data_IF_634982578414
#
_entry.id   IF_634982578414
#
_cell.length_a   1.000
_cell.length_b   1.000
_cell.length_c   1.000
_cell.angle_alpha   90.00
_cell.angle_beta   90.00
_cell.angle_gamma   90.00
#
_symmetry.space_group_name_H-M   'P 1'
#
loop_
_entity.id
_entity.type
_entity.pdbx_description
1 polymer ?
#
# COMPACT_ATOMS: atom_id res chain seq x y z
N UNK A 1 -17.94 -12.84 17.01
CA UNK A 1 -17.91 -11.62 18.29
C UNK A 1 -16.64 -11.97 18.55
N UNK A 2 -15.36 -10.84 17.71
CA UNK A 2 -14.07 -10.99 18.08
C UNK A 2 -13.45 -9.77 18.91
N UNK A 3 -14.40 -9.19 19.29
CA UNK A 3 -13.93 -8.03 19.97
C UNK A 3 -13.21 -8.76 21.47
N UNK A 4 -13.96 -9.26 21.76
CA UNK A 4 -13.71 -9.97 23.41
C UNK A 4 -12.16 -11.13 23.62
N UNK A 5 -11.96 -11.49 22.34
CA UNK A 5 -11.14 -12.35 22.47
C UNK A 5 -9.58 -11.50 23.14
N UNK A 6 -8.71 -12.38 24.13
CA UNK A 6 -7.61 -11.52 24.49
C UNK A 6 -6.61 -11.46 23.35
N UNK A 7 -6.41 -12.44 22.39
CA UNK A 7 -5.59 -11.91 21.21
C UNK A 7 -5.86 -10.46 20.38
N UNK A 8 -7.39 -10.82 19.95
CA UNK A 8 -7.88 -9.09 19.42
C UNK A 8 -7.53 -7.97 20.46
N UNK A 9 -7.92 -8.33 21.61
CA UNK A 9 -7.92 -7.06 22.33
C UNK A 9 -6.29 -6.50 22.58
N UNK A 10 -5.26 -7.45 22.79
CA UNK A 10 -3.51 -7.22 22.27
C UNK A 10 -3.25 -6.79 21.05
N UNK A 11 -3.48 -6.93 20.58
CA UNK A 11 -3.27 -7.16 19.31
C UNK A 11 -3.39 -5.31 19.14
N UNK A 12 -4.61 -5.09 19.51
CA UNK A 12 -4.91 -3.20 19.44
C UNK A 12 -4.32 -2.33 20.22
N UNK A 13 -4.04 -2.95 21.62
CA UNK A 13 -3.11 -2.31 22.73
C UNK A 13 -1.68 -2.39 22.02
N UNK A 14 -1.18 -3.02 21.75
CA UNK A 14 0.29 -3.16 20.86
C UNK A 14 -0.05 -2.35 19.60
N UNK A 15 -1.41 -2.29 19.02
CA UNK A 15 -0.74 -1.55 18.05
C UNK A 15 -1.47 0.35 18.40
N UNK A 16 -2.09 0.95 19.62
CA UNK A 16 -1.90 1.75 20.41
C UNK A 16 -0.54 2.42 20.32
N UNK A 17 -0.02 1.24 21.20
CA UNK A 17 1.33 1.50 22.25
C UNK A 17 2.48 1.97 21.08
N UNK A 18 2.13 1.62 19.67
CA UNK A 18 2.98 1.51 18.12
C UNK A 18 2.39 3.31 17.68
N UNK A 19 1.73 4.04 18.15
CA UNK A 19 0.92 4.83 17.89
C UNK A 19 1.70 5.64 18.70
N UNK A 20 1.21 5.71 19.78
CA UNK A 20 2.02 6.70 21.29
C UNK A 20 3.82 6.67 20.64
N UNK A 21 4.41 5.71 20.57
CA UNK A 21 6.01 5.64 20.52
C UNK A 21 6.23 7.02 18.59
N UNK A 22 5.32 6.15 18.06
CA UNK A 22 5.14 7.20 17.15
C UNK A 22 5.07 8.34 17.00
N UNK A 23 4.30 9.16 17.59
CA UNK A 23 3.89 9.93 17.94
C UNK A 23 5.12 11.30 18.86
N UNK A 24 5.91 10.35 19.98
CA UNK A 24 7.34 10.92 20.14
C UNK A 24 7.89 11.55 19.35
N UNK A 25 8.30 10.72 18.45
CA UNK A 25 9.09 10.78 17.08
C UNK A 25 10.56 10.67 17.27
N UNK A 26 11.27 10.47 18.76
CA UNK A 26 12.14 9.91 18.95
C UNK A 26 12.75 9.03 18.61
N UNK A 27 14.41 9.06 18.24
CA UNK A 27 15.20 7.81 17.60
C UNK A 27 15.00 6.40 18.04
N UNK A 28 15.17 6.30 19.42
CA UNK A 28 14.72 5.08 20.80
C UNK A 28 13.79 4.89 20.47
N UNK A 29 12.94 5.56 19.60
CA UNK A 29 11.18 5.11 20.09
C UNK A 29 10.92 4.37 18.69
N UNK A 30 11.54 4.45 17.71
CA UNK A 30 11.61 4.14 16.29
C UNK A 30 11.64 2.70 15.96
N UNK A 31 12.76 1.97 16.92
CA UNK A 31 12.41 0.34 17.48
C UNK A 31 10.80 -0.36 17.89
N UNK A 32 10.22 0.61 18.60
CA UNK A 32 9.49 -0.28 19.59
C UNK A 32 8.31 0.32 18.27
N UNK A 33 8.21 1.07 17.65
CA UNK A 33 6.88 1.41 16.75
C UNK A 33 7.23 0.13 16.14
N UNK A 34 8.01 -0.32 14.85
CA UNK A 34 8.26 -1.48 14.52
C UNK A 34 8.31 -2.52 15.30
N UNK A 35 8.59 -2.92 16.42
CA UNK A 35 8.57 -4.23 16.96
C UNK A 35 6.86 -4.34 17.54
N UNK A 36 6.17 -3.12 18.08
CA UNK A 36 4.70 -3.22 18.28
C UNK A 36 3.91 -3.31 16.61
N UNK A 37 4.35 -2.83 15.79
CA UNK A 37 3.45 -2.80 14.70
C UNK A 37 3.44 -4.48 13.99
N UNK A 38 4.73 -5.34 14.46
CA UNK A 38 4.47 -6.77 13.46
C UNK A 38 3.84 -7.52 14.81
N UNK A 39 4.19 -7.24 15.70
CA UNK A 39 3.45 -8.20 17.04
C UNK A 39 1.74 -7.80 17.18
N UNK A 40 1.54 -6.53 16.50
CA UNK A 40 0.35 -6.61 16.76
C UNK A 40 -0.44 -7.24 15.41
N UNK A 41 -0.28 -7.43 13.94
CA UNK A 41 -0.45 -7.64 12.93
C UNK A 41 0.00 -9.43 13.37
N UNK A 42 0.55 -9.98 14.24
CA UNK A 42 1.06 -11.14 14.11
C UNK A 42 -0.25 -11.90 15.30
N UNK A 43 -0.44 -11.22 16.03
CA UNK A 43 -1.95 -11.40 17.42
C UNK A 43 -2.79 -11.21 16.26
N UNK A 44 -3.58 -10.10 15.22
CA UNK A 44 -4.60 -10.13 14.74
C UNK A 44 -4.97 -11.42 13.49
N UNK A 45 -4.03 -11.86 13.30
CA UNK A 45 -3.96 -12.83 12.02
C UNK A 45 -3.92 -14.23 12.98
N UNK A 46 -3.13 -14.58 14.52
CA UNK A 46 -3.29 -15.74 14.97
C UNK A 46 -5.11 -15.60 15.28
N UNK A 47 -5.66 -14.54 15.92
CA UNK A 47 -6.82 -14.52 16.26
C UNK A 47 -7.79 -14.44 14.99
N UNK A 48 -7.42 -14.00 13.88
CA UNK A 48 -8.30 -14.96 12.93
C UNK A 48 -8.37 -16.19 12.44
N UNK A 49 -7.29 -16.81 12.65
CA UNK A 49 -7.37 -18.29 12.39
C UNK A 49 -8.27 -19.26 13.25
N UNK A 50 -8.09 -18.74 15.08
CA UNK A 50 -9.29 -18.99 15.78
C UNK A 50 -10.22 -18.86 15.84
N UNK A 51 -10.84 -17.91 15.18
CA UNK A 51 -12.28 -17.10 14.56
C UNK A 51 -12.53 -18.34 13.40
N UNK A 52 -11.55 -18.73 12.32
CA UNK A 52 -11.98 -20.03 11.51
C UNK A 52 -11.87 -21.18 12.15
N UNK A 53 -11.64 -21.80 13.37
CA UNK A 53 -11.78 -22.85 14.34
C UNK A 53 -10.17 -23.56 13.66
N UNK A 54 -9.55 -23.00 13.03
CA UNK A 54 -7.94 -23.50 13.14
C UNK A 54 -6.89 -23.63 14.78
N UNK A 55 -6.17 -24.30 14.72
CA UNK A 55 -5.10 -24.15 16.00
C UNK A 55 -4.48 -23.33 15.65
N UNK A 56 -3.77 -22.46 16.33
CA UNK A 56 -2.53 -21.97 16.18
C UNK A 56 -1.19 -22.60 17.41
N UNK A 57 -1.63 -23.35 18.21
CA UNK A 57 -0.69 -24.21 18.70
C UNK A 57 -0.02 -25.32 18.19
N UNK A 58 1.19 -25.20 17.76
CA UNK A 58 2.01 -26.74 17.29
C UNK A 58 2.23 -27.60 18.14
N UNK A 59 2.50 -27.49 19.54
CA UNK A 59 2.33 -28.32 20.38
C UNK A 59 2.26 -27.06 21.90
N UNK A 60 2.65 -27.59 22.91
CA UNK A 60 1.61 -26.53 23.83
C UNK A 60 2.63 -25.46 24.61
N UNK A 61 3.95 -25.58 23.88
CA UNK A 61 5.47 -24.17 23.78
C UNK A 61 4.99 -23.35 23.19
N UNK A 62 4.55 -23.87 21.90
CA UNK A 62 4.66 -23.51 20.86
C UNK A 62 3.82 -22.39 20.07
N UNK A 63 3.81 -21.36 19.63
CA UNK A 63 2.40 -20.92 18.44
C UNK A 63 2.80 -20.85 16.98
N UNK A 64 2.08 -21.23 16.15
CA UNK A 64 2.55 -20.91 14.58
C UNK A 64 3.29 -19.31 14.81
N UNK A 65 4.40 -19.42 13.77
CA UNK A 65 5.10 -17.71 13.45
C UNK A 65 3.98 -16.79 12.83
N UNK A 66 4.39 -15.75 12.51
CA UNK A 66 3.52 -14.77 11.78
C UNK A 66 3.39 -15.46 9.96
N UNK A 67 4.55 -16.20 9.83
CA UNK A 67 4.77 -16.61 8.44
C UNK A 67 3.82 -17.39 8.39
N UNK A 68 3.97 -18.47 9.59
CA UNK A 68 2.68 -20.08 9.32
C UNK A 68 1.61 -19.75 9.26
N UNK A 69 1.00 -18.23 9.97
CA UNK A 69 0.05 -17.20 9.80
C UNK A 69 -0.91 -17.13 8.62
N UNK A 70 0.21 -16.43 8.02
CA UNK A 70 -0.13 -15.95 6.70
C UNK A 70 -0.33 -17.14 5.87
N UNK A 71 0.59 -17.79 5.87
CA UNK A 71 0.60 -19.11 5.23
C UNK A 71 -0.45 -20.24 5.04
N UNK A 72 -1.22 -20.11 6.13
CA UNK A 72 -2.54 -21.04 6.53
C UNK A 72 -3.84 -19.45 6.58
N UNK A 73 -3.87 -18.56 6.64
CA UNK A 73 -4.63 -17.71 5.84
C UNK A 73 -5.11 -18.06 4.40
N UNK A 74 -3.92 -17.67 3.84
CA UNK A 74 -3.65 -18.02 2.18
C UNK A 74 -4.62 -18.87 1.74
N UNK A 75 -4.26 -20.10 2.43
CA UNK A 75 -4.55 -21.40 2.44
C UNK A 75 -6.66 -21.33 2.25
N UNK A 76 -7.18 -20.59 3.51
CA UNK A 76 -8.34 -20.56 3.94
C UNK A 76 -8.81 -19.10 2.37
N UNK A 77 -8.72 -18.16 2.27
CA UNK A 77 -8.60 -17.35 1.13
C UNK A 77 -8.48 -17.80 0.33
N UNK A 78 -8.22 -19.08 -0.63
CA UNK A 78 -8.15 -19.73 -1.91
C UNK A 78 -9.28 -20.75 -1.69
N UNK A 79 -9.94 -21.12 -0.34
CA UNK A 79 -11.16 -22.22 -0.41
C UNK A 79 -12.29 -21.25 -0.18
N UNK A 80 -12.44 -19.96 0.46
CA UNK A 80 -13.32 -19.40 0.42
C UNK A 80 -13.12 -17.83 0.23
N UNK A 81 -14.01 -17.53 -0.91
CA UNK A 81 -14.10 -15.80 -1.08
C UNK A 81 -14.23 -15.23 -0.43
N UNK A 82 -14.74 -15.01 0.75
CA UNK A 82 -14.92 -14.06 1.49
C UNK A 82 -13.96 -13.62 2.70
N UNK A 83 -13.09 -14.57 2.67
CA UNK A 83 -11.98 -14.34 3.31
C UNK A 83 -10.30 -13.60 2.48
N UNK A 84 -10.48 -12.65 3.34
CA UNK A 84 -9.30 -11.69 2.78
C UNK A 84 -7.74 -11.11 3.55
N UNK A 85 -7.22 -11.36 2.51
CA UNK A 85 -5.97 -10.78 3.17
C UNK A 85 -4.94 -9.76 2.25
N UNK A 86 -5.51 -8.63 3.10
CA UNK A 86 -5.11 -7.39 2.10
C UNK A 86 -3.67 -6.92 2.23
N UNK A 87 -2.57 -6.89 1.37
CA UNK A 87 -1.60 -6.09 1.64
C UNK A 87 -0.42 -7.11 2.13
N UNK A 88 -0.11 -8.53 1.44
CA UNK A 88 0.33 -9.53 2.38
C UNK A 88 2.04 -8.97 2.18
N UNK A 89 2.24 -8.27 0.91
CA UNK A 89 3.73 -8.30 0.31
C UNK A 89 4.74 -7.08 1.28
N UNK A 90 3.08 -6.08 1.63
CA UNK A 90 3.55 -4.95 2.68
C UNK A 90 3.99 -5.55 4.20
N UNK A 91 3.08 -6.51 4.42
CA UNK A 91 3.63 -7.12 5.89
C UNK A 91 4.60 -7.57 5.78
N UNK A 92 5.36 -8.84 4.81
CA UNK A 92 6.53 -9.15 4.67
C UNK A 92 7.45 -8.07 5.33
N UNK A 93 7.79 -7.14 4.76
CA UNK A 93 8.46 -6.17 4.60
C UNK A 93 8.52 -5.77 6.25
N UNK A 94 7.33 -6.09 6.70
CA UNK A 94 7.33 -5.02 8.35
C UNK A 94 7.84 -6.36 9.17
N UNK A 95 8.05 -7.42 8.61
CA UNK A 95 8.09 -8.76 9.35
C UNK A 95 9.98 -8.58 9.14
N UNK A 96 10.37 -8.05 7.63
CA UNK A 96 11.57 -8.60 7.65
C UNK A 96 12.48 -7.01 8.38
N UNK A 97 11.97 -6.14 8.64
CA UNK A 97 12.36 -5.06 9.14
C UNK A 97 12.41 -5.52 11.15
N UNK A 98 11.70 -5.87 11.36
CA UNK A 98 11.65 -6.70 12.54
C UNK A 98 12.32 -7.52 13.18
N UNK A 99 12.66 -8.75 11.95
CA UNK A 99 13.90 -9.83 12.34
C UNK A 99 15.03 -9.21 12.35
N UNK A 100 15.11 -7.81 11.18
CA UNK A 100 16.40 -7.32 11.14
C UNK A 100 16.82 -6.78 12.08
N UNK A 101 15.99 -6.18 12.88
CA UNK A 101 16.24 -5.41 14.23
C UNK A 101 16.60 -5.90 15.35
N UNK A 102 16.06 -6.89 15.44
CA UNK A 102 16.02 -8.84 16.96
C UNK A 102 17.63 -9.07 16.53
N UNK A 103 18.13 -9.07 15.42
CA UNK A 103 19.47 -9.32 15.18
C UNK A 103 20.89 -8.47 14.53
N UNK A 104 20.30 -7.42 14.66
CA UNK A 104 21.16 -6.34 14.39
C UNK A 104 20.93 -5.20 15.34
N UNK A 105 22.10 -4.61 15.87
CA UNK A 105 21.99 -3.39 16.90
C UNK A 105 21.61 -2.16 16.07
N UNK A 106 20.57 -1.25 15.87
CA UNK A 106 20.49 -0.28 15.17
C UNK A 106 19.22 0.53 15.59
N UNK A 107 18.82 1.68 14.98
CA UNK A 107 17.27 2.35 15.07
C UNK A 107 16.62 1.94 13.75
N UNK A 108 15.58 1.99 13.33
CA UNK A 108 14.87 2.16 12.29
C UNK A 108 15.13 3.60 11.72
N UNK A 109 15.38 4.12 10.40
CA UNK A 109 15.17 5.67 10.48
C UNK A 109 13.50 6.31 10.40
N UNK A 110 13.37 7.00 10.60
CA UNK A 110 11.90 7.56 10.44
C UNK A 110 11.36 7.45 9.52
N UNK A 111 12.29 7.32 8.19
CA UNK A 111 11.43 6.71 7.20
C UNK A 111 10.93 5.83 7.37
N UNK A 112 11.46 4.68 7.86
CA UNK A 112 10.99 3.11 7.36
C UNK A 112 10.03 2.99 8.78
N UNK A 113 10.21 3.91 9.99
CA UNK A 113 8.85 4.11 10.32
C UNK A 113 7.76 4.38 10.24
N UNK A 114 7.93 5.57 9.51
CA UNK A 114 6.29 6.14 8.91
C UNK A 114 5.95 4.94 7.63
N UNK A 115 6.76 4.90 6.71
CA UNK A 115 6.45 4.00 6.12
C UNK A 115 5.81 2.83 6.51
N UNK A 116 6.39 1.97 7.55
CA UNK A 116 5.99 0.81 8.56
C UNK A 116 4.68 0.98 9.00
N UNK A 117 4.42 1.83 9.93
CA UNK A 117 3.25 2.59 10.28
C UNK A 117 1.82 2.94 9.67
N UNK A 118 2.24 3.46 8.79
CA UNK A 118 1.35 3.65 7.42
C UNK A 118 0.71 2.63 6.72
N UNK A 119 1.71 1.44 6.24
CA UNK A 119 0.88 0.55 5.77
C UNK A 119 0.41 -0.61 7.29
N UNK A 120 1.08 -0.94 7.95
CA UNK A 120 -0.35 -1.87 9.11
C UNK A 120 -0.95 -0.46 9.71
N UNK A 121 -0.91 0.62 9.37
CA UNK A 121 -2.37 1.16 10.07
C UNK A 121 -3.65 0.88 8.76
N UNK A 122 -3.22 1.02 7.33
CA UNK A 122 -4.05 0.56 6.40
C UNK A 122 -4.49 -0.97 6.14
N UNK A 123 -3.56 -1.85 6.00
CA UNK A 123 -3.90 -3.35 6.23
C UNK A 123 -4.97 -3.31 7.70
N UNK A 124 -4.58 -3.39 8.98
CA UNK A 124 -5.61 -3.20 9.88
C UNK A 124 -7.11 -2.71 9.30
N UNK A 125 -7.09 -1.18 8.83
CA UNK A 125 -8.38 -1.03 8.59
C UNK A 125 -8.93 -2.29 7.80
N UNK A 126 -8.54 -2.12 6.35
CA UNK A 126 -8.89 -3.63 5.29
C UNK A 126 -9.25 -4.55 5.90
N UNK A 127 -8.45 -5.36 6.57
CA UNK A 127 -8.46 -6.43 7.40
C UNK A 127 -9.36 -6.70 8.49
N UNK A 128 -9.97 -5.48 9.31
CA UNK A 128 -10.59 -5.54 9.60
C UNK A 128 -12.30 -5.60 9.24
N UNK A 129 -11.89 -4.52 8.42
CA UNK A 129 -13.30 -3.96 7.72
C UNK A 129 -13.82 -5.61 7.23
N UNK A 130 -12.73 -6.10 6.30
CA UNK A 130 -13.13 -7.31 5.35
C UNK A 130 -13.53 -8.39 6.26
N UNK A 131 -12.93 -8.71 7.54
CA UNK A 131 -12.68 -10.42 8.76
C UNK A 131 -13.85 -10.01 9.24
N UNK A 132 -13.64 -8.95 10.17
CA UNK A 132 -14.77 -8.57 11.64
C UNK A 132 -15.91 -7.37 11.18
N UNK A 133 -16.19 -6.64 10.12
CA UNK A 133 -16.87 -5.98 10.13
C UNK A 133 -16.45 -4.64 10.57
N UNK A 134 -15.37 -4.21 11.11
CA UNK A 134 -14.84 -3.28 12.40
C UNK A 134 -14.27 -2.26 11.47
N UNK A 135 -14.55 -1.11 11.78
CA UNK A 135 -13.89 0.21 11.75
C UNK A 135 -12.78 0.97 12.66
N UNK A 136 -11.34 0.18 11.97
CA UNK A 136 -9.90 0.66 12.94
C UNK A 136 -10.58 2.17 13.96
N UNK A 137 -10.95 2.88 12.86
CA UNK A 137 -11.10 4.32 13.26
C UNK A 137 -11.90 4.47 14.61
N UNK A 138 -13.05 3.42 14.86
CA UNK A 138 -13.64 3.69 15.53
C UNK A 138 -13.12 2.33 17.07
N UNK A 139 -12.58 1.32 16.42
CA UNK A 139 -11.81 0.43 17.83
C UNK A 139 -10.99 0.87 18.36
N UNK A 140 -10.20 1.70 17.70
CA UNK A 140 -8.51 1.99 18.54
C UNK A 140 -9.30 3.12 19.64
N UNK A 141 -10.35 3.49 19.63
CA UNK A 141 -10.50 4.94 21.08
C UNK A 141 -10.60 4.36 22.15
N UNK A 142 -10.75 2.83 21.75
CA UNK A 142 -10.65 2.35 23.30
C UNK A 142 -9.34 1.96 23.98
N UNK A 143 -8.67 2.10 23.22
CA UNK A 143 -7.44 1.25 23.62
C UNK A 143 -6.74 2.33 23.31
N UNK A 144 -6.58 3.80 22.85
CA UNK A 144 -5.48 5.43 22.63
C UNK A 144 -6.62 6.43 22.92
N UNK A 145 -5.89 7.67 23.98
CA UNK A 145 -6.57 8.38 24.44
C UNK A 145 -6.94 9.43 22.89
N UNK A 146 -7.91 9.83 23.02
CA UNK A 146 -8.38 10.93 21.74
C UNK A 146 -7.17 12.09 21.19
N UNK A 147 -6.56 12.55 22.24
CA UNK A 147 -5.51 13.43 21.63
C UNK A 147 -4.23 12.69 21.05
N UNK A 148 -4.06 11.32 21.87
CA UNK A 148 -2.62 10.57 20.51
C UNK A 148 -3.37 10.12 19.61
N UNK A 149 -4.71 10.00 19.23
CA UNK A 149 -5.49 9.86 18.10
C UNK A 149 -5.18 10.33 16.94
N UNK A 150 -5.62 11.52 17.04
CA UNK A 150 -5.88 12.95 16.81
C UNK A 150 -4.08 13.44 16.60
N UNK A 151 -3.36 13.16 17.08
CA UNK A 151 -1.84 13.50 16.83
C UNK A 151 -1.43 12.45 15.83
N UNK A 152 -1.80 11.03 15.90
CA UNK A 152 -1.30 10.21 14.83
C UNK A 152 -1.69 10.46 13.65
N UNK A 153 -3.18 10.79 13.42
CA UNK A 153 -4.24 11.08 11.98
C UNK A 153 -3.11 12.42 11.82
N UNK A 154 -2.85 13.71 12.32
CA UNK A 154 -2.35 14.73 11.57
C UNK A 154 -0.73 14.21 11.29
N UNK A 155 -0.15 13.68 11.98
CA UNK A 155 1.66 13.26 11.81
C UNK A 155 1.33 12.10 10.64
N UNK A 156 0.66 11.74 10.59
CA UNK A 156 -0.06 10.64 9.40
C UNK A 156 -0.33 11.75 7.83
N UNK A 157 -1.15 12.48 8.16
CA UNK A 157 -1.25 13.46 7.01
C UNK A 157 -0.12 14.32 6.22
N UNK A 158 0.70 15.23 7.59
CA UNK A 158 1.84 15.65 7.02
C UNK A 158 2.73 15.00 6.71
N UNK A 159 2.61 13.41 7.17
CA UNK A 159 3.82 12.62 5.98
C UNK A 159 3.27 12.54 4.47
N UNK A 160 2.33 12.15 4.30
CA UNK A 160 2.35 11.45 2.99
C UNK A 160 2.54 13.14 1.77
N UNK A 161 2.35 14.63 2.27
CA UNK A 161 3.18 15.06 1.04
C UNK A 161 4.41 15.42 1.69
N UNK A 162 5.02 14.41 2.33
CA UNK A 162 6.72 14.51 2.15
C UNK A 162 6.95 12.76 2.09
N UNK A 163 6.26 12.25 1.73
CA UNK A 163 7.09 11.01 1.11
C UNK A 163 7.78 10.60 0.19
N UNK A 164 8.00 11.34 -0.70
CA UNK A 164 9.05 11.12 -1.93
C UNK A 164 9.94 11.36 -1.43
N UNK A 165 10.10 12.49 -0.61
CA UNK A 165 11.63 13.02 0.18
C UNK A 165 11.87 12.23 1.34
N UNK A 166 11.02 11.59 1.61
CA UNK A 166 11.17 10.43 3.06
C UNK A 166 11.98 9.31 2.26
N UNK A 167 11.25 9.18 1.34
CA UNK A 167 12.29 7.83 0.66
C UNK A 167 13.51 8.50 -0.20
N UNK A 168 13.74 9.35 -0.42
CA UNK A 168 15.09 9.84 -0.99
C UNK A 168 16.38 9.99 -0.07
N UNK A 169 16.07 10.03 1.02
CA UNK A 169 16.44 9.69 2.70
C UNK A 169 16.86 8.51 2.69
N UNK A 170 15.63 7.70 2.35
CA UNK A 170 15.41 5.97 2.95
C UNK A 170 16.47 5.21 1.75
N UNK A 171 16.45 6.13 0.85
CA UNK A 171 17.23 5.30 -0.42
C UNK A 171 19.05 5.22 -0.10
N UNK A 172 19.51 6.22 0.55
CA UNK A 172 20.67 6.03 1.40
C UNK A 172 21.26 5.17 2.41
N UNK A 173 20.22 4.23 2.63
CA UNK A 173 20.27 3.18 3.92
C UNK A 173 19.78 2.22 3.39
N UNK A 174 18.63 2.11 2.42
CA UNK A 174 18.11 1.04 2.06
C UNK A 174 17.60 1.19 0.25
N UNK A 175 18.31 1.60 -0.52
CA UNK A 175 17.98 1.65 -1.75
C UNK A 175 17.17 1.33 -2.21
N UNK A 176 17.19 -0.35 -2.72
CA UNK A 176 15.66 -1.26 -2.89
C UNK A 176 14.38 -0.53 -2.28
N UNK A 177 14.26 -0.90 -1.00
CA UNK A 177 13.23 -0.85 -0.64
C UNK A 177 12.67 0.72 -0.76
N UNK A 178 12.75 1.67 -0.69
CA UNK A 178 13.17 2.92 -0.88
C UNK A 178 12.17 3.40 -2.00
N UNK A 179 13.09 2.46 -3.27
CA UNK A 179 12.43 2.50 -4.71
C UNK A 179 11.03 1.80 -4.49
N UNK A 180 11.08 0.47 -4.08
CA UNK A 180 10.10 0.04 -4.07
C UNK A 180 8.70 0.81 -3.72
N UNK A 181 8.77 0.89 -2.59
CA UNK A 181 7.97 2.11 -1.80
C UNK A 181 7.93 3.28 -2.48
N UNK A 182 8.74 3.75 -3.41
CA UNK A 182 8.39 4.79 -4.15
C UNK A 182 7.29 4.02 -5.18
N UNK A 183 7.71 3.40 -5.83
CA UNK A 183 6.59 2.50 -6.75
C UNK A 183 5.45 2.45 -6.43
N UNK A 184 5.12 1.53 -5.15
CA UNK A 184 4.00 1.08 -4.55
C UNK A 184 3.42 2.90 -4.41
N UNK A 185 3.81 3.90 -3.88
CA UNK A 185 3.47 5.28 -4.09
C UNK A 185 2.36 5.37 -5.27
N UNK A 186 3.44 5.57 -6.46
CA UNK A 186 2.86 5.98 -7.62
C UNK A 186 1.65 5.23 -8.16
N UNK A 187 2.37 3.62 -7.65
CA UNK A 187 0.98 2.54 -8.09
C UNK A 187 -0.42 3.01 -7.88
N UNK A 188 -0.56 3.36 -5.99
CA UNK A 188 -1.54 3.81 -5.55
C UNK A 188 -2.24 4.54 -6.25
N UNK A 189 -1.72 6.07 -6.47
CA UNK A 189 -2.44 7.33 -7.25
C UNK A 189 -2.71 6.55 -9.13
N UNK A 190 -1.74 5.86 -9.63
CA UNK A 190 -2.98 5.24 -10.71
C UNK A 190 -3.74 4.59 -10.45
N UNK A 191 -4.29 3.87 -9.12
CA UNK A 191 -5.38 2.78 -9.00
C UNK A 191 -6.48 3.99 -8.77
N UNK A 192 -6.06 5.09 -8.07
CA UNK A 192 -7.26 5.80 -7.16
C UNK A 192 -7.97 6.77 -8.50
N UNK A 193 -6.96 7.11 -9.64
CA UNK A 193 -7.13 6.75 -11.27
C UNK A 193 -8.10 6.36 -11.75
N UNK A 194 -7.97 5.14 -11.91
CA UNK A 194 -8.65 3.67 -12.35
C UNK A 194 -9.74 3.91 -11.56
N UNK A 195 -9.88 4.03 -10.10
CA UNK A 195 -11.44 3.69 -9.80
C UNK A 195 -12.35 4.76 -10.19
N UNK A 196 -11.61 6.26 -10.27
CA UNK A 196 -12.52 7.01 -10.81
C UNK A 196 -13.15 6.59 -12.11
N UNK A 197 -12.28 6.28 -13.02
CA UNK A 197 -12.74 5.67 -13.96
C UNK A 197 -13.89 4.64 -14.27
N UNK A 198 -13.83 3.17 -13.43
CA UNK A 198 -14.61 2.60 -13.33
C UNK A 198 -15.45 2.67 -12.99
N UNK A 199 -15.72 3.00 -11.72
CA UNK A 199 -16.60 3.40 -10.66
C UNK A 199 -17.44 5.07 -11.21
N UNK A 200 -17.83 5.49 -12.53
CA UNK A 200 -18.60 6.62 -12.70
C UNK A 200 -19.44 5.63 -13.25
N UNK A 201 -20.78 6.75 -12.81
CA UNK A 201 -21.77 6.41 -13.45
C UNK A 201 -22.04 6.11 -14.83
N UNK A 202 -22.00 6.79 -15.41
CA UNK A 202 -22.10 7.25 -17.00
C UNK A 202 -21.44 6.31 -17.83
N UNK A 203 -19.93 5.72 -17.42
CA UNK A 203 -19.44 4.81 -18.13
C UNK A 203 -20.13 3.43 -17.57
N UNK A 204 -20.15 3.39 -16.58
CA UNK A 204 -21.17 2.48 -16.26
C UNK A 204 -22.92 2.00 -17.19
N UNK A 205 -23.84 3.36 -17.22
CA UNK A 205 -24.22 3.08 -18.03
C UNK A 205 -24.27 2.72 -19.03
N UNK A 206 -23.57 3.38 -19.87
CA UNK A 206 -22.92 3.23 -21.48
C UNK A 206 -22.79 1.19 -21.29
N UNK A 207 -21.85 0.37 -20.60
CA UNK A 207 -21.76 -0.47 -20.14
C UNK A 207 -22.71 -1.54 -19.83
N UNK A 208 -23.71 -0.92 -19.34
CA UNK A 208 -24.96 -1.94 -19.37
C UNK A 208 -25.61 -2.17 -20.60
N UNK A 209 -26.29 -0.68 -21.37
CA UNK A 209 -26.33 -1.07 -22.76
C UNK A 209 -25.26 -1.44 -23.78
N UNK A 210 -24.36 -1.24 -23.42
CA UNK A 210 -22.82 -2.71 -24.27
C UNK A 210 -22.21 -3.13 -23.70
N UNK A 211 -22.08 -3.90 -23.52
CA UNK A 211 -20.89 -5.23 -22.76
C UNK A 211 -19.97 -5.24 -23.31
N UNK A 212 -19.42 -5.10 -24.71
CA UNK A 212 -18.47 -5.09 -25.63
C UNK A 212 -17.89 -3.15 -25.33
N UNK A 213 -18.32 -2.49 -24.54
CA UNK A 213 -17.69 -1.33 -24.00
C UNK A 213 -17.13 -1.18 -23.03
N UNK A 214 -17.84 -2.13 -21.85
CA UNK A 214 -17.57 -2.40 -20.62
C UNK A 214 -16.14 -2.59 -20.81
N UNK A 215 -15.85 -3.76 -21.25
CA UNK A 215 -14.80 -4.91 -21.68
C UNK A 215 -13.44 -4.03 -21.76
N UNK A 216 -13.58 -3.13 -23.13
CA UNK A 216 -12.95 -2.81 -23.68
C UNK A 216 -12.31 -1.44 -22.70
N UNK A 217 -13.04 -0.63 -22.22
CA UNK A 217 -13.07 0.22 -20.77
C UNK A 217 -12.03 -0.23 -19.99
N UNK A 218 -12.35 -1.43 -19.05
CA UNK A 218 -11.64 -1.93 -18.41
C UNK A 218 -10.08 -2.96 -18.54
N UNK A 219 -10.47 -2.99 -20.19
CA UNK A 219 -9.03 -3.47 -20.72
C UNK A 219 -7.87 -2.02 -21.10
N UNK A 220 -8.67 -0.50 -21.37
CA UNK A 220 -7.78 0.58 -21.50
C UNK A 220 -7.22 0.61 -20.07
N UNK A 221 -8.43 0.42 -19.35
CA UNK A 221 -8.07 0.86 -17.45
C UNK A 221 -6.59 0.30 -17.13
N UNK A 222 -6.50 -1.27 -17.21
CA UNK A 222 -5.41 -2.03 -16.99
C UNK A 222 -4.43 -1.77 -17.36
N UNK A 223 -4.25 -1.43 -18.90
CA UNK A 223 -3.19 -0.88 -19.68
C UNK A 223 -2.35 0.34 -19.65
N UNK A 224 -3.23 1.37 -19.65
CA UNK A 224 -3.31 2.88 -19.45
C UNK A 224 -2.87 3.51 -17.93
N UNK A 225 -2.76 1.99 -17.16
CA UNK A 225 -2.68 2.51 -15.78
C UNK A 225 -1.44 1.59 -15.24
N UNK A 226 -0.52 1.12 -16.50
CA UNK A 226 0.72 0.88 -16.00
C UNK A 226 1.50 1.98 -16.27
N UNK A 227 2.99 2.15 -15.36
CA UNK A 227 3.96 3.46 -15.84
C UNK A 227 4.11 3.55 -17.05
N UNK A 228 4.75 2.44 -17.88
CA UNK A 228 5.05 2.78 -19.60
C UNK A 228 3.87 3.21 -20.34
N UNK A 229 2.66 3.19 -20.05
CA UNK A 229 1.45 3.59 -20.69
C UNK A 229 0.51 5.11 -20.32
N UNK A 230 1.60 5.64 -19.10
CA UNK A 230 0.82 6.65 -18.35
C UNK A 230 1.03 8.07 -19.24
N UNK A 231 1.98 8.50 -20.16
CA UNK A 231 2.56 9.15 -20.80
C UNK A 231 0.86 8.99 -21.94
N UNK A 232 0.49 8.40 -22.86
CA UNK A 232 0.00 7.88 -23.54
C UNK A 232 -1.42 8.35 -22.96
N UNK A 233 -1.96 7.78 -21.42
CA UNK A 233 -3.02 8.57 -20.56
C UNK A 233 -3.49 9.68 -20.35
N UNK A 234 -2.00 10.56 -20.12
CA UNK A 234 -1.62 12.00 -19.80
C UNK A 234 -2.16 12.64 -21.09
N UNK A 235 -1.75 12.36 -22.46
CA UNK A 235 -1.76 13.16 -23.98
C UNK A 235 -3.29 13.01 -23.96
N UNK A 236 -4.01 11.64 -23.50
CA UNK A 236 -5.61 12.06 -23.76
C UNK A 236 -6.30 12.71 -23.17
N UNK A 237 -5.57 13.29 -21.76
CA UNK A 237 -5.98 14.68 -21.06
C UNK A 237 -5.45 15.76 -21.39
N UNK A 238 -4.76 15.84 -22.55
CA UNK A 238 -3.64 17.29 -22.61
C UNK A 238 -2.90 17.70 -21.78
N UNK A 239 -2.42 16.66 -21.11
CA UNK A 239 -0.98 16.82 -20.03
C UNK A 239 -0.18 16.71 -20.57
N UNK A 240 0.90 17.36 -20.68
CA UNK A 240 1.81 17.85 -21.22
C UNK A 240 3.20 16.93 -20.79
N UNK A 241 3.58 15.74 -21.60
CA UNK A 241 4.39 15.05 -21.36
C UNK A 241 5.83 14.84 -22.32
N UNK A 242 7.06 15.15 -21.71
CA UNK A 242 8.44 15.26 -22.04
C UNK A 242 8.82 13.91 -22.96
N UNK A 243 9.64 14.45 -23.76
CA UNK A 243 10.67 12.83 -24.06
C UNK A 243 11.37 12.21 -22.74
N UNK A 244 11.91 13.07 -22.01
CA UNK A 244 12.75 12.61 -20.63
C UNK A 244 11.66 12.18 -20.04
N UNK A 245 10.53 12.43 -19.71
CA UNK A 245 9.72 11.34 -18.80
C UNK A 245 9.64 10.29 -19.12
N UNK A 246 8.93 10.22 -21.13
CA UNK A 246 9.08 8.61 -21.50
C UNK A 246 10.14 7.78 -21.20
N UNK A 247 11.20 8.26 -21.04
CA UNK A 247 12.65 7.81 -21.24
C UNK A 247 12.45 7.17 -19.88
N UNK A 248 12.37 8.26 -19.31
CA UNK A 248 12.43 7.71 -17.43
C UNK A 248 11.29 6.67 -16.69
N UNK A 249 10.03 6.75 -17.17
CA UNK A 249 8.72 5.48 -17.00
C UNK A 249 9.45 4.52 -17.61
N UNK A 250 9.54 4.47 -18.87
CA UNK A 250 10.19 3.10 -19.14
C UNK A 250 11.80 2.49 -18.67
N UNK A 251 12.38 3.28 -18.11
CA UNK A 251 13.95 3.05 -16.74
C UNK A 251 13.11 2.40 -15.76
N UNK A 252 11.89 2.99 -15.07
CA UNK A 252 11.14 3.02 -13.75
C UNK A 252 10.44 1.38 -14.13
N UNK A 253 10.17 1.34 -15.16
CA UNK A 253 9.50 -0.47 -14.99
C UNK A 253 10.46 -0.98 -15.41
N UNK A 254 11.32 -1.14 -16.69
CA UNK A 254 12.76 -1.98 -16.08
C UNK A 254 13.09 -2.24 -15.12
N UNK A 255 13.69 -1.33 -14.12
CA UNK A 255 14.75 -1.85 -12.72
C UNK A 255 13.24 -2.45 -12.42
N UNK A 256 11.97 -1.84 -11.87
CA UNK A 256 10.97 -2.30 -11.10
C UNK A 256 11.28 -3.79 -11.12
N UNK A 257 11.19 -4.00 -12.63
CA UNK A 257 10.99 -5.97 -12.74
C UNK A 257 12.09 -6.51 -12.64
N UNK A 258 13.25 -5.81 -13.10
CA UNK A 258 14.68 -6.99 -12.42
C UNK A 258 15.13 -6.81 -11.13
N UNK A 259 14.63 -5.18 -10.28
CA UNK A 259 14.71 -5.53 -8.64
C UNK A 259 14.00 -5.93 -8.01
N UNK A 260 12.14 -6.47 -7.81
CA UNK A 260 11.49 -7.28 -7.80
C UNK A 260 11.22 -8.85 -7.47
N UNK A 261 12.77 -8.84 -8.78
CA UNK A 261 12.69 -10.83 -9.18
C UNK A 261 14.47 -10.63 -8.39
N UNK A 262 14.75 -10.14 -7.96
CA UNK A 262 16.03 -10.02 -7.64
C UNK A 262 16.97 -10.10 -8.20
N UNK A 263 16.80 -9.71 -9.60
CA UNK A 263 18.29 -10.01 -11.03
C UNK A 263 18.94 -8.97 -10.93
N UNK A 264 18.68 -7.30 -10.54
CA UNK A 264 19.68 -6.16 -10.45
C UNK A 264 20.02 -5.85 -8.79
N UNK A 265 20.68 -5.67 -8.67
CA UNK A 265 21.30 -4.59 -7.11
C UNK A 265 21.05 -3.05 -7.92
N UNK A 266 20.75 -2.02 -7.73
CA UNK A 266 20.31 -0.97 -8.06
C UNK A 266 21.48 -0.13 -6.90
N UNK A 267 21.98 0.74 -7.28
CA UNK A 267 23.32 1.69 -6.38
C UNK A 267 21.74 2.60 -5.96
N UNK A 268 22.13 3.14 -4.68
CA UNK A 268 21.58 4.27 -4.49
C UNK A 268 21.49 6.02 -4.82
N UNK A 269 22.23 5.92 -5.95
CA UNK A 269 22.53 7.17 -6.62
C UNK A 269 21.59 6.79 -7.72
N UNK A 270 20.97 5.15 -8.35
CA UNK A 270 20.22 5.21 -8.86
C UNK A 270 18.76 5.34 -8.63
N UNK A 271 18.89 4.47 -7.53
CA UNK A 271 17.48 4.27 -6.68
C UNK A 271 16.93 6.37 -6.35
N UNK A 272 17.83 7.25 -5.65
CA UNK A 272 17.32 8.55 -5.74
C UNK A 272 17.05 8.83 -6.39
N UNK A 273 17.75 9.21 -7.98
CA UNK A 273 17.62 9.39 -9.26
C UNK A 273 16.19 9.46 -9.66
N UNK A 274 15.67 8.15 -9.43
CA UNK A 274 14.02 7.36 -10.18
C UNK A 274 13.30 7.99 -8.94
N UNK A 275 13.71 7.97 -7.47
CA UNK A 275 12.22 8.62 -6.96
C UNK A 275 12.33 10.03 -7.13
N UNK A 276 13.32 10.80 -7.66
CA UNK A 276 13.53 12.18 -7.48
C UNK A 276 12.29 12.57 -8.58
N UNK A 277 12.73 11.47 -9.91
CA UNK A 277 11.80 11.16 -10.98
C UNK A 277 10.51 11.01 -10.81
N UNK A 278 9.99 10.44 -9.88
CA UNK A 278 8.37 9.40 -9.05
C UNK A 278 7.94 11.01 -8.95
N UNK A 279 9.03 12.24 -7.97
CA UNK A 279 8.61 13.02 -7.36
C UNK A 279 8.39 14.25 -8.18
N UNK A 280 9.04 14.91 -9.40
CA UNK A 280 8.77 15.40 -10.60
C UNK A 280 7.88 15.24 -11.44
N UNK A 281 7.15 13.94 -11.30
CA UNK A 281 6.10 13.50 -12.24
C UNK A 281 4.55 13.99 -11.58
N UNK A 282 4.86 13.59 -9.78
CA UNK A 282 3.55 13.73 -8.81
C UNK A 282 2.68 14.69 -9.25
N UNK A 283 3.26 16.44 -9.58
CA UNK A 283 2.29 17.06 -9.99
C UNK A 283 1.27 16.84 -11.52
N UNK A 284 2.01 16.13 -12.48
CA UNK A 284 1.51 15.74 -13.82
C UNK A 284 0.43 14.88 -12.92
N UNK A 285 0.04 13.76 -12.33
CA UNK A 285 -0.21 12.96 -11.79
C UNK A 285 -1.60 13.27 -11.03
N UNK A 286 -1.64 14.10 -10.30
CA UNK A 286 -2.68 14.95 -9.66
C UNK A 286 -3.14 15.70 -10.66
N UNK A 287 -2.85 16.66 -11.53
CA UNK A 287 -3.42 17.03 -12.47
C UNK A 287 -4.19 15.69 -13.65
N UNK A 288 -3.43 15.07 -13.63
CA UNK A 288 -4.20 13.42 -14.56
C UNK A 288 -5.78 13.63 -13.90
N UNK A 289 -5.56 13.36 -12.25
CA UNK A 289 -6.72 13.21 -11.59
C UNK A 289 -7.85 13.59 -11.15
N UNK A 290 -7.43 15.29 -11.23
CA UNK A 290 -8.31 16.23 -11.44
C UNK A 290 -9.24 16.06 -13.16
N UNK A 291 -8.28 16.21 -13.93
CA UNK A 291 -9.21 15.97 -15.09
C UNK A 291 -9.85 14.72 -15.51
N UNK A 292 -9.41 13.78 -15.09
CA UNK A 292 -10.21 12.79 -14.68
C UNK A 292 -11.27 12.70 -14.17
N UNK A 293 -11.47 13.37 -13.24
CA UNK A 293 -12.61 13.75 -12.21
C UNK A 293 -13.60 14.33 -12.96
N UNK A 294 -13.09 15.39 -13.68
CA UNK A 294 -14.21 16.40 -14.50
C UNK A 294 -14.59 15.53 -15.83
N UNK A 295 -14.00 14.98 -16.49
CA UNK A 295 -14.66 14.18 -17.60
C UNK A 295 -13.73 12.96 -17.78
N UNK A 296 -14.41 11.60 -17.09
CA UNK A 296 -13.88 10.81 -16.98
C UNK A 296 -14.14 9.78 -18.62
N UNK A 297 -14.86 10.02 -19.44
CA UNK A 297 -15.35 10.03 -20.71
C UNK A 297 -14.59 10.25 -21.76
N UNK A 298 -13.49 10.95 -21.56
CA UNK A 298 -12.22 11.38 -22.46
C UNK A 298 -11.53 9.88 -23.12
N UNK A 299 -11.52 8.98 -22.21
CA UNK A 299 -10.59 7.56 -22.09
C UNK A 299 -11.23 7.14 -22.87
N UNK A 300 -12.42 7.43 -23.82
CA UNK A 300 -13.06 6.46 -24.41
C UNK A 300 -12.92 7.63 -26.42
N UNK A 301 -11.84 8.88 -26.32
CA UNK A 301 -11.67 8.94 -27.31
C UNK A 301 -10.15 8.63 -27.90
N UNK A 302 -9.60 7.66 -27.08
CA UNK A 302 -8.11 7.06 -27.23
C UNK A 302 -8.34 6.14 -28.79
N UNK A 303 -7.42 6.45 -29.90
CA UNK A 303 -7.44 5.74 -30.93
C UNK A 303 -7.70 4.03 -30.97
N UNK A 304 -7.30 3.58 -29.77
CA UNK A 304 -7.31 2.17 -30.18
C UNK A 304 -9.22 1.64 -29.64
N UNK A 305 -9.52 2.79 -29.31
CA UNK A 305 -10.89 2.64 -29.17
C UNK A 305 -11.78 2.87 -30.90
N UNK A 306 -11.52 4.12 -31.28
CA UNK A 306 -11.21 4.44 -32.20
C UNK A 306 -11.13 3.33 -33.46
N UNK A 307 -10.30 2.38 -33.50
CA UNK A 307 -10.00 1.36 -34.24
C UNK A 307 -10.53 0.09 -34.24
N UNK A 308 -11.49 0.53 -33.36
CA UNK A 308 -12.82 -1.19 -33.11
C UNK A 308 -14.29 -0.48 -33.28
N UNK A 309 -14.34 0.43 -33.33
CA UNK A 309 -15.79 0.96 -33.44
C UNK A 309 -16.04 1.28 -34.52
N UNK A 310 -15.31 1.00 -35.76
CA UNK A 310 -15.32 1.61 -37.03
C UNK A 310 -15.08 -0.36 -38.11
#
# INVERSE_FOLDING_TARGET
MGYDSPLFQSALELFAHAIEHFNRGDERDRKFVILHLANAVELILKDFLLDLGESIYKNPKETVSIWEAIRKLKEKESEDEKIRIPSTNKIEILIDERNALQHRYGFPNEITTIFQMENTYNFLKEFLRENYGLEIDEVIKDFLPEEEFASFQLRRKISTENELDKLIKLAKIHPVGALLSAFAYLESQLLEIRDIIIENPQLRELSEENREVLRDIRFLTMRLMRFEYLPKLMSIYEIPVTEEDIKMLFKLRHIRNSVSHGREQITQKEAMELIKFIKSIEPKVKELKEKVKMDPTLILSSEEIKRRTI
#
